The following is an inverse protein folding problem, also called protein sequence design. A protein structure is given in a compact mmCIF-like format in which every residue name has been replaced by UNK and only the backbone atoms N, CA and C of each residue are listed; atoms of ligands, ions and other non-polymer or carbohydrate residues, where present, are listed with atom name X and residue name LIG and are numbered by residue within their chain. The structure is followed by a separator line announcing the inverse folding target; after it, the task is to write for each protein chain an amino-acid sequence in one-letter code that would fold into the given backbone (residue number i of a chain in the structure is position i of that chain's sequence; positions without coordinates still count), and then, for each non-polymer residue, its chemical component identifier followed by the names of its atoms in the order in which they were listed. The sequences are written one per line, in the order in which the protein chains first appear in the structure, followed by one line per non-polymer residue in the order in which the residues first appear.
data_IF_400991415872
#
_entry.id   IF_400991415872
#
_cell.length_a   1.000
_cell.length_b   1.000
_cell.length_c   1.000
_cell.angle_alpha   90.00
_cell.angle_beta   90.00
_cell.angle_gamma   90.00
#
_symmetry.space_group_name_H-M   'P 1'
#
loop_
_entity.id
_entity.type
_entity.pdbx_description
1 polymer ?
#
# COMPACT_ATOMS: atom_id res chain seq x y z
N UNK A 1 6.13 11.94 -23.88
CA UNK A 1 5.48 10.62 -24.61
C UNK A 1 3.59 11.51 -24.57
N UNK A 2 3.05 11.07 -25.40
CA UNK A 2 1.55 11.64 -25.58
C UNK A 2 0.54 10.52 -25.07
N UNK A 3 -0.07 11.17 -23.48
CA UNK A 3 -1.11 10.07 -23.44
C UNK A 3 -2.33 10.56 -23.76
N UNK A 4 -2.75 10.01 -24.99
CA UNK A 4 -4.49 10.06 -25.38
C UNK A 4 -5.07 9.63 -23.99
N UNK A 5 -6.75 10.34 -24.13
CA UNK A 5 -7.37 10.76 -23.57
C UNK A 5 -8.13 9.34 -23.64
N UNK A 6 -7.91 8.47 -22.29
CA UNK A 6 -8.73 6.41 -22.33
C UNK A 6 -10.28 6.98 -21.87
N UNK A 7 -10.86 6.75 -22.53
CA UNK A 7 -12.34 6.33 -22.47
C UNK A 7 -12.66 5.61 -21.24
N UNK A 8 -13.10 6.39 -20.31
CA UNK A 8 -13.55 5.64 -19.13
C UNK A 8 -15.03 4.92 -18.90
N UNK A 9 -15.19 3.89 -19.61
CA UNK A 9 -15.53 2.67 -19.60
C UNK A 9 -16.05 2.15 -18.05
N UNK A 10 -17.18 2.61 -17.15
CA UNK A 10 -17.49 2.18 -16.12
C UNK A 10 -17.71 0.24 -16.10
N UNK A 11 -16.79 0.08 -15.36
CA UNK A 11 -16.45 -1.39 -15.33
C UNK A 11 -15.84 -1.37 -13.46
N UNK A 12 -16.36 -2.55 -12.50
CA UNK A 12 -15.39 -1.71 -11.22
C UNK A 12 -14.40 -3.01 -11.39
N UNK A 13 -14.21 -3.74 -12.24
CA UNK A 13 -12.77 -4.73 -12.36
C UNK A 13 -11.52 -3.58 -13.03
N UNK A 14 -12.07 -2.65 -13.65
CA UNK A 14 -10.88 -1.90 -14.39
C UNK A 14 -10.62 -1.09 -12.59
N UNK A 15 -11.52 -1.07 -11.81
CA UNK A 15 -10.83 -0.23 -10.60
C UNK A 15 -9.87 -0.58 -9.76
N UNK A 16 -9.95 -2.12 -9.46
CA UNK A 16 -9.51 -2.61 -8.94
C UNK A 16 -7.67 -2.98 -9.84
N UNK A 17 -7.90 -3.55 -10.97
CA UNK A 17 -6.74 -3.41 -11.77
C UNK A 17 -5.76 -2.15 -11.36
N UNK A 18 -6.55 -0.76 -11.79
CA UNK A 18 -5.94 0.59 -11.62
C UNK A 18 -4.96 1.20 -10.21
N UNK A 19 -5.55 0.12 -9.43
CA UNK A 19 -5.52 0.25 -8.39
C UNK A 19 -4.15 -0.39 -8.43
N UNK A 20 -3.91 -1.81 -8.06
CA UNK A 20 -3.47 -2.35 -8.56
C UNK A 20 -1.84 -2.21 -9.06
N UNK A 21 -1.48 -1.52 -10.32
CA UNK A 21 -1.52 -0.90 -11.30
C UNK A 21 -0.49 0.47 -10.61
N UNK A 22 -0.88 1.31 -9.97
CA UNK A 22 -0.83 1.92 -9.07
C UNK A 22 0.09 1.88 -8.08
N UNK A 23 -0.06 0.92 -7.44
CA UNK A 23 0.87 -0.15 -6.00
C UNK A 23 2.27 -0.39 -6.96
N UNK A 24 2.06 -0.96 -7.70
CA UNK A 24 3.41 -1.37 -8.75
C UNK A 24 3.75 -0.39 -9.64
N UNK A 25 3.08 0.85 -9.87
CA UNK A 25 4.30 2.21 -9.85
C UNK A 25 4.64 2.48 -9.28
N UNK A 26 4.08 2.76 -8.32
CA UNK A 26 4.91 3.53 -7.10
C UNK A 26 5.77 2.24 -6.78
N UNK A 27 6.35 1.27 -6.88
CA UNK A 27 7.57 0.33 -6.30
C UNK A 27 8.54 0.32 -7.69
N UNK A 28 7.81 0.34 -8.74
CA UNK A 28 8.98 0.39 -9.98
C UNK A 28 9.61 1.45 -9.68
N UNK A 29 9.02 2.57 -10.01
CA UNK A 29 10.00 4.09 -9.90
C UNK A 29 10.95 4.38 -8.92
N UNK A 30 11.51 3.77 -8.47
CA UNK A 30 12.82 3.23 -7.30
C UNK A 30 13.62 4.39 -6.77
N UNK A 31 13.31 5.92 -7.40
CA UNK A 31 14.68 6.58 -7.09
C UNK A 31 13.56 7.42 -5.65
N UNK A 32 13.10 6.56 -4.87
CA UNK A 32 11.65 7.68 -3.82
C UNK A 32 13.09 6.99 -2.70
N UNK A 33 13.20 7.80 -1.57
CA UNK A 33 13.75 7.85 -0.16
C UNK A 33 13.03 6.68 0.20
N UNK A 34 13.64 5.81 1.22
CA UNK A 34 13.47 5.00 2.01
C UNK A 34 12.09 5.28 2.81
N UNK A 35 12.22 6.58 3.10
CA UNK A 35 11.50 7.46 4.49
C UNK A 35 9.87 7.29 3.54
N UNK A 36 10.08 7.80 2.04
CA UNK A 36 9.09 7.92 1.43
C UNK A 36 8.31 7.06 1.05
N UNK A 37 9.10 5.79 0.88
CA UNK A 37 8.74 4.38 0.84
C UNK A 37 7.90 4.08 2.13
N UNK A 38 8.30 3.79 3.24
CA UNK A 38 7.73 3.62 4.32
C UNK A 38 6.50 4.82 4.88
N UNK A 39 6.24 6.02 4.43
CA UNK A 39 5.31 7.46 4.92
C UNK A 39 3.75 6.27 3.75
N UNK A 40 4.43 6.06 2.42
CA UNK A 40 3.23 5.53 1.55
C UNK A 40 2.79 4.33 2.01
N UNK A 41 3.29 3.57 2.30
CA UNK A 41 3.03 2.32 3.43
C UNK A 41 1.97 2.13 4.22
N UNK A 42 2.36 3.33 5.17
CA UNK A 42 2.07 3.13 5.44
C UNK A 42 0.41 4.15 6.12
N UNK A 43 0.65 5.02 4.97
CA UNK A 43 -1.05 5.97 4.59
C UNK A 43 -1.96 4.79 3.80
N UNK A 44 -1.04 4.16 2.91
CA UNK A 44 -1.99 2.99 2.14
C UNK A 44 -2.75 2.06 2.74
N UNK A 45 -1.90 1.43 4.03
CA UNK A 45 -2.61 0.28 4.87
C UNK A 45 -3.64 1.10 5.63
N UNK A 46 -3.51 2.60 6.02
CA UNK A 46 -4.43 3.22 7.02
C UNK A 46 -5.71 3.35 5.87
N UNK A 47 -5.48 3.78 4.63
CA UNK A 47 -6.59 3.94 4.12
C UNK A 47 -7.87 1.87 3.50
N UNK A 48 -6.73 1.52 3.33
CA UNK A 48 -6.97 0.19 2.96
C UNK A 48 -8.05 -0.80 4.25
N UNK A 49 -7.65 -0.46 5.65
CA UNK A 49 -8.30 -1.24 6.86
C UNK A 49 -9.26 0.18 6.65
N UNK A 50 -9.15 1.21 6.72
CA UNK A 50 -10.89 1.68 6.66
C UNK A 50 -11.69 1.41 5.35
N UNK A 51 -11.19 0.89 4.49
CA UNK A 51 -11.83 0.28 2.70
C UNK A 51 -12.48 -1.03 3.34
N UNK A 52 -11.80 -1.83 4.03
CA UNK A 52 -12.09 -3.40 4.30
C UNK A 52 -13.42 -3.25 5.56
N UNK A 53 -12.90 -2.52 6.08
CA UNK A 53 -14.25 -2.05 7.08
C UNK A 53 -15.36 -1.88 6.41
N UNK A 54 -15.98 -1.43 5.42
CA UNK A 54 -17.07 -0.86 5.00
C UNK A 54 -17.47 -1.33 3.12
N UNK A 55 -16.21 -2.23 3.26
CA UNK A 55 -16.29 -3.07 1.80
C UNK A 55 -17.11 -4.21 1.86
N UNK A 56 -17.92 -4.90 1.05
CA UNK A 56 -18.63 -6.11 0.94
C UNK A 56 -17.25 -6.60 0.60
N UNK A 57 -16.51 -6.32 -0.80
CA UNK A 57 -14.84 -6.81 -1.27
C UNK A 57 -13.99 -6.86 -0.61
N UNK A 58 -14.33 -7.98 0.27
CA UNK A 58 -13.26 -7.51 1.43
C UNK A 58 -11.84 -8.56 0.60
N UNK A 59 -11.82 -9.61 -0.12
CA UNK A 59 -11.31 -10.02 -0.87
C UNK A 59 -9.85 -9.05 -1.59
N UNK A 60 -10.43 -7.83 -2.67
CA UNK A 60 -9.60 -7.22 -2.73
C UNK A 60 -8.67 -6.06 -2.32
N UNK A 61 -9.36 -5.89 -0.61
CA UNK A 61 -8.02 -5.35 0.23
C UNK A 61 -7.30 -5.92 0.38
N UNK A 62 -7.86 -7.70 0.82
CA UNK A 62 -6.76 -8.47 0.91
C UNK A 62 -5.92 -8.75 0.54
N UNK A 63 -6.40 -8.63 -0.86
CA UNK A 63 -5.42 -9.00 -2.04
C UNK A 63 -4.22 -7.78 -2.02
N UNK A 64 -4.41 -6.77 -2.25
CA UNK A 64 -3.87 -5.35 -1.90
C UNK A 64 -2.92 -5.51 -0.90
N UNK A 65 -3.30 -5.45 0.21
CA UNK A 65 -2.51 -5.33 1.34
C UNK A 65 -1.11 -6.49 0.92
N UNK A 66 -1.57 -8.07 0.62
CA UNK A 66 -0.60 -9.10 0.50
C UNK A 66 0.59 -8.58 -0.87
N UNK A 67 -0.32 -7.53 -1.84
CA UNK A 67 0.51 -7.49 -2.52
C UNK A 67 1.96 -6.41 -2.24
N UNK A 68 1.29 -5.10 -1.46
CA UNK A 68 1.95 -4.57 -0.74
C UNK A 68 3.62 -5.04 -0.16
N UNK A 69 2.86 -6.09 1.01
CA UNK A 69 3.70 -6.56 1.57
C UNK A 69 5.05 -7.56 0.59
N UNK A 70 4.03 -8.32 -0.39
CA UNK A 70 5.00 -9.29 -1.43
C UNK A 70 6.17 -8.10 -1.82
N UNK A 71 5.99 -6.78 -2.27
CA UNK A 71 6.59 -5.73 -2.84
C UNK A 71 7.95 -5.06 -1.98
N UNK A 72 7.78 -5.45 -0.84
CA UNK A 72 8.47 -4.62 0.30
C UNK A 72 9.71 -5.69 1.08
N UNK A 73 9.56 -7.33 0.99
CA UNK A 73 10.14 -8.25 1.43
C UNK A 73 11.55 -8.76 0.45
N UNK A 74 11.90 -7.51 0.40
CA UNK A 74 13.71 -7.38 -0.16
C UNK A 74 14.44 -7.65 0.83
N UNK A 75 14.05 -7.06 2.61
CA UNK A 75 14.59 -7.45 3.39
C UNK A 75 14.41 -7.86 4.46
N UNK A 76 14.95 -9.28 5.00
CA UNK A 76 14.58 -9.93 5.91
C UNK A 76 13.40 -9.34 7.27
N UNK A 77 12.55 -10.29 7.71
CA UNK A 77 11.60 -10.02 8.57
C UNK A 77 12.83 -9.32 10.06
N UNK A 78 13.88 -10.34 10.19
CA UNK A 78 14.88 -10.02 10.99
C UNK A 78 15.60 -8.58 11.45
N UNK A 79 15.67 -7.86 10.44
CA UNK A 79 16.50 -6.65 9.47
C UNK A 79 15.60 -5.28 9.98
N UNK A 80 13.88 -5.71 10.82
CA UNK A 80 13.51 -4.47 11.43
C UNK A 80 14.04 -3.98 12.62
N UNK A 81 14.86 -3.16 12.55
CA UNK A 81 16.09 -2.16 13.87
C UNK A 81 15.26 -1.12 14.17
N UNK A 82 13.71 -0.57 13.55
CA UNK A 82 13.34 -0.02 13.84
C UNK A 82 12.47 -0.48 14.98
N UNK A 83 13.32 -0.56 16.53
CA UNK A 83 12.58 -0.65 17.45
C UNK A 83 11.00 -0.24 17.98
N UNK A 84 9.66 -1.14 17.98
CA UNK A 84 8.81 -0.89 17.95
C UNK A 84 8.81 -0.57 19.58
N UNK A 85 7.71 1.13 18.59
CA UNK A 85 7.79 1.79 19.88
C UNK A 85 7.15 1.27 21.25
N UNK A 86 7.40 0.82 21.90
CA UNK A 86 7.22 -0.22 23.13
C UNK A 86 5.82 0.68 23.72
N UNK A 87 4.91 0.34 23.12
CA UNK A 87 3.49 1.15 23.50
C UNK A 87 3.10 1.32 25.32
N UNK A 88 3.86 1.09 25.80
CA UNK A 88 3.93 0.72 27.28
C UNK A 88 5.06 2.44 27.77
N UNK A 89 5.73 3.06 26.77
CA UNK A 89 6.18 4.34 27.02
C UNK A 89 5.23 5.59 26.47
N UNK A 90 3.93 5.11 25.84
CA UNK A 90 2.36 6.06 25.90
C UNK A 90 1.68 6.16 26.95
N UNK A 91 2.23 5.27 28.24
CA UNK A 91 0.78 5.11 29.31
C UNK A 91 1.60 5.55 30.13
N UNK A 92 2.91 6.32 30.26
CA UNK A 92 3.09 7.18 31.60
C UNK A 92 3.72 8.49 31.25
N UNK A 93 3.31 9.45 30.48
CA UNK A 93 3.05 10.80 30.00
C UNK A 93 2.27 11.05 30.94
#
# INVERSE_FOLDING_TARGET
MNISAMNITNNSDNSELDYFLSIIDFFQNQNKNRETAEIWKDKSFIELMKVLKLTRKKQFVKNSIILILSLIDQMPPDTYNKGGIKVNSLING
#
